data_IF_629007983295
#
_entry.id   IF_629007983295
#
_cell.length_a   1.000
_cell.length_b   1.000
_cell.length_c   1.000
_cell.angle_alpha   90.00
_cell.angle_beta   90.00
_cell.angle_gamma   90.00
#
_symmetry.space_group_name_H-M   'P 1'
#
loop_
_entity.id
_entity.type
_entity.pdbx_description
1 polymer ?
#
# COMPACT_ATOMS: atom_id res chain seq x y z
N UNK A 1 -10.80 7.03 -16.33
CA UNK A 1 -10.87 8.33 -16.35
C UNK A 1 -11.42 8.74 -14.53
N UNK A 2 -10.52 8.43 -13.33
CA UNK A 2 -11.36 8.77 -11.89
C UNK A 2 -9.75 8.79 -10.81
N UNK A 3 -8.94 9.51 -11.10
CA UNK A 3 -7.58 9.80 -10.47
C UNK A 3 -7.79 9.58 -8.99
N UNK A 4 -7.17 8.45 -8.84
CA UNK A 4 -6.89 8.07 -6.81
C UNK A 4 -5.45 8.40 -6.39
N UNK A 5 -4.56 8.97 -6.90
CA UNK A 5 -3.63 9.07 -6.75
C UNK A 5 -2.85 10.58 -6.43
N UNK A 6 -2.76 11.41 -7.57
CA UNK A 6 -2.16 12.62 -7.14
C UNK A 6 -3.23 13.76 -7.76
N UNK A 7 -3.75 14.82 -6.76
CA UNK A 7 -4.73 15.16 -7.17
C UNK A 7 -4.30 16.74 -7.59
N UNK A 8 -2.89 17.09 -7.35
CA UNK A 8 -2.39 18.25 -7.94
C UNK A 8 -1.15 18.35 -9.44
N UNK A 9 -1.81 17.38 -10.18
CA UNK A 9 -1.14 16.53 -11.51
C UNK A 9 -1.05 18.28 -12.26
N UNK A 10 -2.03 18.68 -12.24
CA UNK A 10 -1.75 20.16 -13.04
C UNK A 10 -0.83 20.61 -12.53
N UNK A 11 -0.39 20.93 -11.11
CA UNK A 11 0.14 22.04 -10.80
C UNK A 11 2.11 21.28 -11.04
N UNK A 12 1.82 19.99 -11.04
CA UNK A 12 3.03 19.48 -11.17
C UNK A 12 3.45 19.38 -13.12
N UNK A 13 2.99 19.88 -13.46
CA UNK A 13 2.88 20.09 -15.11
C UNK A 13 2.46 18.05 -15.36
N UNK A 14 2.20 17.88 -15.19
CA UNK A 14 1.70 16.26 -15.18
C UNK A 14 0.08 16.16 -16.18
N UNK A 15 0.36 15.54 -17.46
CA UNK A 15 -1.07 15.37 -18.40
C UNK A 15 -2.05 14.58 -17.44
N UNK A 16 -2.88 14.54 -17.48
CA UNK A 16 -3.94 13.97 -16.78
C UNK A 16 -4.41 12.31 -17.00
N UNK A 17 -3.37 11.61 -18.03
CA UNK A 17 -3.35 10.73 -18.17
C UNK A 17 -1.92 9.71 -18.01
N UNK A 18 -1.53 11.01 -16.63
CA UNK A 18 0.03 10.12 -16.54
C UNK A 18 -0.07 8.89 -15.98
N UNK A 19 0.31 7.79 -15.96
CA UNK A 19 0.06 6.69 -15.74
C UNK A 19 0.35 6.19 -14.00
N UNK A 20 -0.10 5.62 -12.98
CA UNK A 20 -0.33 5.54 -11.77
C UNK A 20 -0.05 4.05 -11.27
N UNK A 21 1.10 3.39 -10.57
CA UNK A 21 1.45 2.21 -9.95
C UNK A 21 0.92 1.84 -8.60
N UNK A 22 0.80 0.92 -7.96
CA UNK A 22 0.57 0.78 -6.93
C UNK A 22 1.95 0.32 -6.36
N UNK A 23 2.46 0.76 -4.88
CA UNK A 23 3.80 0.63 -4.23
C UNK A 23 3.92 -0.82 -2.93
N UNK A 24 2.98 -1.80 -3.57
CA UNK A 24 3.19 -2.91 -3.10
C UNK A 24 4.17 -3.85 -3.39
N UNK A 25 4.29 -3.64 -4.86
CA UNK A 25 5.53 -4.87 -5.42
C UNK A 25 6.02 -4.28 -6.47
N UNK A 26 7.36 -3.60 -6.67
CA UNK A 26 7.99 -2.81 -7.21
C UNK A 26 9.48 -3.94 -7.34
N UNK A 27 9.41 -3.94 -9.08
CA UNK A 27 10.98 -4.47 -9.54
C UNK A 27 12.43 -3.16 -9.54
N UNK A 28 12.73 -3.79 -8.44
CA UNK A 28 14.02 -1.97 -8.73
C UNK A 28 15.24 -1.96 -9.34
N UNK A 29 15.43 -1.27 -10.23
CA UNK A 29 16.36 -1.41 -10.77
C UNK A 29 17.61 -0.38 -9.45
N UNK A 30 18.13 -0.59 -8.67
CA UNK A 30 19.12 -0.22 -7.39
C UNK A 30 20.22 0.51 -7.76
N UNK A 31 20.74 0.15 -8.57
CA UNK A 31 21.93 0.99 -9.25
C UNK A 31 21.00 2.32 -10.09
N UNK A 32 20.33 2.39 -10.89
CA UNK A 32 20.03 3.57 -11.27
C UNK A 32 19.26 4.77 -9.92
N UNK A 33 18.75 3.73 -9.31
CA UNK A 33 17.88 4.03 -7.88
C UNK A 33 18.97 5.64 -7.08
N UNK A 34 20.13 5.15 -7.06
CA UNK A 34 21.47 5.71 -6.68
C UNK A 34 21.94 6.36 -7.42
N UNK A 35 22.49 6.05 -8.79
CA UNK A 35 22.94 7.35 -9.20
C UNK A 35 22.21 8.46 -10.00
N UNK A 36 20.17 8.50 -9.78
CA UNK A 36 19.66 9.47 -10.14
C UNK A 36 19.07 10.12 -8.86
N UNK A 37 19.79 9.76 -7.88
CA UNK A 37 19.01 10.47 -6.63
C UNK A 37 17.71 10.14 -6.33
N UNK A 38 17.31 8.86 -6.64
CA UNK A 38 15.69 9.01 -6.36
C UNK A 38 15.05 9.17 -5.42
N UNK A 39 16.10 8.95 -4.21
CA UNK A 39 15.25 8.80 -2.17
C UNK A 39 15.32 9.92 -2.33
N UNK A 40 16.26 10.87 -2.46
CA UNK A 40 15.77 12.56 -2.18
C UNK A 40 15.18 13.38 -2.71
N UNK A 41 15.02 12.99 -3.93
CA UNK A 41 13.58 13.79 -4.76
C UNK A 41 12.36 12.88 -4.38
N UNK A 42 11.82 12.13 -3.62
CA UNK A 42 10.82 11.34 -3.75
C UNK A 42 10.46 12.24 -2.05
N UNK A 43 11.63 12.14 -1.09
CA UNK A 43 11.18 13.18 0.10
C UNK A 43 11.32 14.21 0.11
N UNK A 44 12.16 14.82 -0.77
CA UNK A 44 11.44 16.30 -0.91
C UNK A 44 10.36 16.91 -1.86
N UNK A 45 9.85 15.93 -2.44
CA UNK A 45 8.32 16.04 -3.12
C UNK A 45 7.41 15.82 -2.05
N UNK A 46 7.50 15.02 -1.40
CA UNK A 46 6.61 14.63 -0.40
C UNK A 46 6.60 15.98 0.44
N UNK A 47 7.61 16.29 0.48
CA UNK A 47 7.95 17.13 2.03
C UNK A 47 7.10 18.60 1.18
N UNK A 48 7.84 18.94 -0.13
CA UNK A 48 7.16 20.19 -0.67
C UNK A 48 5.30 20.00 -1.11
N UNK A 49 4.82 19.06 -1.10
CA UNK A 49 3.42 18.50 -1.36
C UNK A 49 2.14 17.75 -0.69
N UNK A 50 2.90 18.43 1.08
CA UNK A 50 2.36 17.51 1.92
C UNK A 50 1.21 17.50 2.10
N UNK A 51 0.30 18.47 1.40
CA UNK A 51 -1.40 18.20 1.62
C UNK A 51 -1.69 17.59 0.20
N UNK A 52 -0.94 16.89 -0.28
CA UNK A 52 -1.56 16.24 -1.54
C UNK A 52 -1.22 14.76 -1.37
N UNK A 53 0.09 14.47 -0.17
CA UNK A 53 0.46 13.52 -0.45
C UNK A 53 -0.16 12.61 0.57
N UNK A 54 -1.52 12.12 0.15
CA UNK A 54 -2.14 11.37 1.52
C UNK A 54 -1.72 9.56 1.52
N UNK A 55 -0.87 9.38 0.59
CA UNK A 55 -0.20 7.89 0.55
C UNK A 55 1.15 8.22 0.12
N UNK A 56 2.24 8.87 1.32
CA UNK A 56 3.38 9.91 1.17
C UNK A 56 4.15 8.85 0.15
N UNK A 57 4.66 7.80 0.01
CA UNK A 57 5.60 6.97 -0.69
C UNK A 57 5.10 6.47 -2.05
N UNK A 58 3.24 6.30 -2.40
CA UNK A 58 3.04 6.05 -3.31
C UNK A 58 2.87 7.15 -4.48
N UNK A 59 2.47 8.49 -3.33
CA UNK A 59 2.53 9.56 -4.34
C UNK A 59 4.12 10.18 -4.73
N UNK A 60 5.13 10.15 -4.01
CA UNK A 60 6.30 10.67 -4.09
C UNK A 60 7.19 10.23 -5.51
N UNK A 61 6.82 8.40 -5.60
CA UNK A 61 6.89 7.86 -6.17
C UNK A 61 6.26 7.92 -7.46
N UNK A 62 5.12 8.11 -7.71
CA UNK A 62 4.26 8.59 -8.79
C UNK A 62 4.67 9.71 -9.74
N UNK A 63 5.17 10.76 -8.89
CA UNK A 63 5.40 11.68 -9.12
C UNK A 63 6.62 11.93 -9.67
N UNK A 64 7.81 11.59 -8.90
CA UNK A 64 9.21 11.77 -9.16
C UNK A 64 9.53 10.85 -10.81
N UNK A 65 8.88 9.66 -10.41
CA UNK A 65 8.97 8.38 -11.67
C UNK A 65 7.85 8.59 -12.80
N UNK A 66 7.43 9.52 -12.89
CA UNK A 66 6.27 9.64 -14.00
C UNK A 66 7.20 9.54 -15.09
N UNK A 67 6.29 8.28 -15.94
CA UNK A 67 6.96 8.27 -17.10
C UNK A 67 8.00 7.04 -17.12
N UNK A 68 8.68 7.20 -16.45
CA UNK A 68 9.93 6.55 -16.15
C UNK A 68 9.67 5.06 -15.28
N UNK A 69 9.18 4.62 -15.67
CA UNK A 69 8.84 3.16 -15.39
C UNK A 69 7.92 1.96 -16.23
N UNK A 70 8.11 0.71 -15.64
CA UNK A 70 7.37 -0.18 -16.95
C UNK A 70 6.27 -0.89 -15.89
N UNK A 71 5.40 -1.46 -16.78
CA UNK A 71 4.21 -2.26 -15.56
C UNK A 71 4.15 -3.22 -16.11
N UNK A 72 3.86 -4.15 -14.83
CA UNK A 72 4.22 -5.67 -14.46
C UNK A 72 2.91 -6.10 -14.65
N UNK A 73 2.62 -7.18 -14.85
CA UNK A 73 1.34 -8.18 -14.97
C UNK A 73 0.23 -8.00 -13.35
N UNK A 74 -0.50 -6.96 -13.76
CA UNK A 74 -1.40 -7.15 -12.62
C UNK A 74 -1.51 -8.79 -11.31
N UNK A 75 -1.64 -9.75 -12.08
CA UNK A 75 -1.42 -10.71 -11.36
C UNK A 75 -0.45 -10.91 -10.32
N UNK A 76 0.65 -10.28 -10.49
CA UNK A 76 1.98 -9.99 -9.80
C UNK A 76 1.73 -8.62 -8.56
N UNK A 77 0.60 -8.44 -8.24
CA UNK A 77 0.03 -6.90 -7.07
C UNK A 77 -1.28 -7.27 -7.20
N UNK A 78 -2.38 -8.21 -7.15
CA UNK A 78 -3.36 -8.14 -7.64
C UNK A 78 -4.34 -7.84 -6.06
N UNK A 79 -4.80 -7.24 -5.91
CA UNK A 79 -5.94 -6.78 -4.63
C UNK A 79 -6.72 -8.00 -4.36
N UNK A 80 -7.08 -7.80 -3.07
CA UNK A 80 -7.99 -8.97 -2.32
C UNK A 80 -8.84 -8.42 -2.44
N UNK A 81 -9.73 -7.66 -3.12
CA UNK A 81 -10.94 -6.65 -2.85
C UNK A 81 -11.23 -6.83 -4.22
N UNK A 82 -10.75 -7.26 -5.45
CA UNK A 82 -10.81 -7.52 -6.50
C UNK A 82 -11.20 -8.98 -7.29
N UNK A 83 -12.15 -9.33 -7.38
CA UNK A 83 -12.54 -10.51 -7.72
C UNK A 83 -12.18 -11.16 -9.14
N UNK A 84 -11.51 -12.18 -9.57
CA UNK A 84 -10.94 -12.59 -10.60
C UNK A 84 -11.45 -14.27 -10.99
N UNK A 85 -10.75 -14.20 -12.01
CA UNK A 85 -11.39 -15.72 -12.56
C UNK A 85 -9.85 -16.32 -12.50
N UNK A 86 -8.86 -15.21 -12.86
CA UNK A 86 -7.22 -15.95 -13.16
C UNK A 86 -6.33 -16.07 -11.65
N UNK A 87 -5.80 -16.98 -11.16
CA UNK A 87 -5.39 -17.46 -10.40
C UNK A 87 -4.18 -16.15 -10.20
N UNK A 88 -4.10 -15.34 -8.97
CA UNK A 88 -2.72 -14.43 -8.71
C UNK A 88 -1.34 -14.89 -8.72
N UNK A 89 -0.29 -14.63 -8.86
CA UNK A 89 0.72 -15.06 -8.31
C UNK A 89 1.11 -14.12 -7.30
N UNK A 90 0.50 -13.48 -7.07
CA UNK A 90 0.89 -12.59 -5.50
C UNK A 90 -0.79 -11.44 -5.17
N UNK A 91 -1.27 -12.00 -3.69
CA UNK A 91 -1.95 -11.50 -3.77
C UNK A 91 -1.94 -10.37 -2.70
N UNK A 92 -2.41 -9.16 -2.63
CA UNK A 92 -2.05 -8.23 -2.06
C UNK A 92 -3.15 -7.48 -1.39
N UNK A 93 -3.13 -8.03 0.03
CA UNK A 93 -4.28 -7.46 1.00
C UNK A 93 -4.14 -6.01 1.20
N UNK A 94 -4.42 -4.87 0.65
CA UNK A 94 -4.36 -3.55 0.49
C UNK A 94 -5.13 -2.99 1.71
N UNK A 95 -6.61 -2.96 1.97
CA UNK A 95 -6.99 -2.63 3.30
C UNK A 95 -7.07 -3.53 4.55
N UNK A 96 -8.52 -4.14 4.89
CA UNK A 96 -8.93 -4.53 6.07
C UNK A 96 -7.98 -6.09 6.14
N UNK A 97 -7.51 -6.33 6.88
CA UNK A 97 -6.49 -8.00 6.43
C UNK A 97 -7.00 -9.25 7.10
N UNK A 98 -6.82 -10.19 6.56
CA UNK A 98 -8.05 -11.60 7.15
C UNK A 98 -7.70 -11.80 8.33
N UNK A 99 -6.41 -10.78 9.03
CA UNK A 99 -6.37 -11.51 10.28
C UNK A 99 -7.49 -10.58 11.67
N UNK A 100 -8.23 -10.01 10.77
CA UNK A 100 -9.52 -9.07 11.42
C UNK A 100 -11.15 -10.03 11.43
N UNK A 101 -11.84 -9.70 12.30
CA UNK A 101 -13.12 -10.58 12.35
C UNK A 101 -13.89 -9.39 10.92
N UNK A 102 -13.81 -8.27 10.70
CA UNK A 102 -14.27 -7.48 10.05
C UNK A 102 -13.60 -7.72 8.31
N UNK A 103 -13.21 -8.52 8.34
CA UNK A 103 -12.39 -8.76 7.14
C UNK A 103 -13.93 -9.04 6.31
N UNK A 104 -14.30 -8.46 4.98
CA UNK A 104 -15.04 -8.97 4.09
C UNK A 104 -14.85 -9.02 2.56
N UNK A 105 -13.78 -8.98 2.08
CA UNK A 105 -13.02 -9.24 0.48
C UNK A 105 -13.07 -10.69 0.24
N UNK A 106 -12.58 -11.37 -0.55
CA UNK A 106 -12.52 -12.48 -1.10
C UNK A 106 -12.10 -13.91 0.32
N UNK A 107 -12.99 -14.41 0.45
CA UNK A 107 -13.08 -15.42 1.33
C UNK A 107 -11.98 -16.35 0.96
N UNK A 108 -11.60 -16.68 -0.95
CA UNK A 108 -10.74 -17.85 -1.48
C UNK A 108 -9.78 -17.03 -0.83
N UNK A 109 -9.07 -15.72 -0.67
CA UNK A 109 -7.78 -15.34 -0.51
C UNK A 109 -7.73 -15.59 0.75
N UNK A 110 -8.33 -15.14 1.53
CA UNK A 110 -8.90 -15.48 2.91
C UNK A 110 -8.21 -16.82 3.37
N UNK A 111 -8.89 -17.98 3.24
CA UNK A 111 -8.09 -19.47 3.19
C UNK A 111 -7.14 -19.53 2.51
N UNK A 112 -6.49 -19.26 1.69
CA UNK A 112 -5.29 -19.20 1.11
C UNK A 112 -4.17 -18.54 2.30
N UNK A 113 -4.26 -17.13 2.69
CA UNK A 113 -3.65 -17.07 3.66
C UNK A 113 -3.32 -17.54 4.91
N UNK A 114 -4.65 -17.93 6.02
CA UNK A 114 -4.53 -19.06 6.51
C UNK A 114 -4.00 -20.41 6.48
N UNK A 115 -4.06 -20.58 4.92
CA UNK A 115 -3.27 -21.97 4.79
C UNK A 115 -2.08 -21.79 4.87
N UNK A 116 -1.00 -20.79 4.80
CA UNK A 116 0.47 -20.05 4.81
C UNK A 116 0.24 -19.90 6.30
N UNK A 117 -0.40 -18.84 6.98
CA UNK A 117 -0.22 -18.90 8.27
C UNK A 117 -0.14 -20.07 9.30
N UNK A 118 -0.97 -21.20 8.81
CA UNK A 118 -0.96 -22.20 9.56
C UNK A 118 0.28 -23.34 9.51
N UNK A 119 0.88 -22.69 8.61
CA UNK A 119 2.64 -23.49 8.67
C UNK A 119 3.84 -22.65 9.48
N UNK A 120 3.35 -21.64 10.16
CA UNK A 120 4.24 -20.71 10.80
C UNK A 120 4.04 -21.05 12.38
N UNK A 121 5.19 -20.27 13.28
CA UNK A 121 4.87 -20.40 14.62
C UNK A 121 3.63 -19.63 15.21
N UNK A 122 2.82 -19.07 13.96
CA UNK A 122 1.28 -18.34 14.27
C UNK A 122 0.21 -19.40 13.92
N UNK A 123 0.45 -20.66 13.95
CA UNK A 123 -0.63 -21.04 13.57
C UNK A 123 -1.33 -21.37 14.53
N UNK A 124 -3.26 -21.78 14.17
CA UNK A 124 -4.52 -21.39 14.89
C UNK A 124 -4.18 -19.97 15.58
N UNK A 125 -4.15 -18.88 14.59
CA UNK A 125 -4.06 -17.65 15.43
C UNK A 125 -5.57 -17.41 15.00
N UNK A 126 -6.35 -16.57 16.30
CA UNK A 126 -8.03 -15.75 15.84
C UNK A 126 -8.03 -15.07 15.36
N UNK A 127 -9.09 -14.73 14.47
CA UNK A 127 -9.08 -13.70 13.85
C UNK A 127 -9.43 -12.20 15.26
N UNK A 128 -9.06 -10.64 15.31
CA UNK A 128 -8.99 -10.42 16.11
C UNK A 128 -10.47 -9.24 16.21
N UNK A 129 -11.22 -8.94 16.81
CA UNK A 129 -12.43 -8.36 17.06
C UNK A 129 -12.23 -7.04 16.96
N UNK A 130 -13.64 -6.09 16.17
CA UNK A 130 -13.12 -5.02 15.85
C UNK A 130 -13.34 -3.84 17.94
N UNK A 131 -13.50 -4.09 18.45
CA UNK A 131 -13.68 -4.04 19.60
C UNK A 131 -12.36 -4.03 20.49
N UNK A 132 -11.35 -4.99 20.34
CA UNK A 132 -10.01 -4.86 20.77
C UNK A 132 -9.25 -4.09 20.20
N UNK A 133 -9.29 -3.89 18.64
CA UNK A 133 -8.97 -3.25 17.97
C UNK A 133 -8.79 -1.46 18.25
N UNK A 134 -10.19 -1.05 18.46
CA UNK A 134 -10.33 -0.21 18.97
C UNK A 134 -9.92 0.18 20.66
N UNK A 135 -9.67 -0.63 21.58
CA UNK A 135 -9.28 -0.83 22.52
C UNK A 135 -7.80 -0.64 22.50
N UNK A 136 -7.57 -1.25 22.00
CA UNK A 136 -5.44 -0.97 21.28
C UNK A 136 -5.10 0.33 20.67
N UNK A 137 -6.16 1.14 19.63
CA UNK A 137 -5.78 2.44 19.32
C UNK A 137 -6.00 3.67 19.79
N UNK A 138 -7.10 3.17 21.03
CA UNK A 138 -7.40 4.69 22.19
C UNK A 138 -6.05 4.24 22.73
N UNK A 139 -5.48 3.10 23.04
CA UNK A 139 -4.20 2.77 24.12
C UNK A 139 -2.80 3.88 23.55
N UNK A 140 -2.99 3.77 22.77
CA UNK A 140 -1.95 3.73 21.59
C UNK A 140 -1.45 4.96 21.62
N UNK A 141 -3.22 6.06 21.34
CA UNK A 141 -3.19 7.80 21.08
C UNK A 141 -3.36 7.85 22.71
N UNK A 142 -3.51 7.41 24.00
CA UNK A 142 -2.76 7.64 25.16
C UNK A 142 -1.38 7.83 25.77
N UNK A 143 -1.00 6.55 25.12
CA UNK A 143 0.77 6.37 25.02
C UNK A 143 0.90 7.71 24.44
N UNK A 144 1.14 7.65 23.19
CA UNK A 144 1.76 8.58 22.65
C UNK A 144 1.52 10.43 23.25
N UNK A 145 0.62 10.53 23.79
CA UNK A 145 0.15 11.78 24.65
C UNK A 145 1.02 11.58 26.13
N UNK A 146 1.12 10.76 26.69
CA UNK A 146 1.80 10.61 28.37
C UNK A 146 3.30 10.66 27.32
N UNK A 147 4.15 10.27 26.51
CA UNK A 147 5.35 9.98 26.06
C UNK A 147 5.68 11.48 25.25
N UNK A 148 4.68 11.99 25.41
CA UNK A 148 4.98 13.33 24.53
C UNK A 148 5.21 14.48 25.50
N UNK A 149 5.15 14.62 27.04
CA UNK A 149 5.57 15.19 27.89
C UNK A 149 7.07 14.64 28.70
#
# INVERSE_FOLDING_TARGET
NSWGGVLNYKELGLPGSTRYFNTGLLVMNTRKWREQNVTEKIITCIDTHKKFANYPDQYGLNVVLANKWLELDPLWNHFSTINTTKTPFLIHFVERKPIYKAYNFSEDFKKIFYSYLNQTAWKNFQPIGESSRYIKKLKNIFNKFINKN
#
